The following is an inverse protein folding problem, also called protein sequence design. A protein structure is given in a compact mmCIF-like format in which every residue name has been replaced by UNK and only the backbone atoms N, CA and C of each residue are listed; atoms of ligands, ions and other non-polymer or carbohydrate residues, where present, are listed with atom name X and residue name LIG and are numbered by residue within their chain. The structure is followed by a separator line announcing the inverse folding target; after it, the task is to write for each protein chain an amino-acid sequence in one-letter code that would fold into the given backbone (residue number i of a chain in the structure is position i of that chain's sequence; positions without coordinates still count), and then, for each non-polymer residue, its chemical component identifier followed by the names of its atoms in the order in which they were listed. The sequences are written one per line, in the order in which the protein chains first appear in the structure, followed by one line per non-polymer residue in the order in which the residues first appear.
data_IF_706886051507
#
_entry.id   IF_706886051507
#
_cell.length_a   1.000
_cell.length_b   1.000
_cell.length_c   1.000
_cell.angle_alpha   90.00
_cell.angle_beta   90.00
_cell.angle_gamma   90.00
#
_symmetry.space_group_name_H-M   'P 1'
#
loop_
_entity.id
_entity.type
_entity.pdbx_description
1 polymer ?
#
# COMPACT_ATOMS: atom_id res chain seq x y z
N UNK A 1 -6.66 17.11 11.71
CA UNK A 1 -6.19 15.27 12.12
C UNK A 1 -6.33 14.45 11.02
N UNK A 2 -5.89 14.25 10.37
CA UNK A 2 -6.19 13.22 8.80
C UNK A 2 -5.80 11.34 8.98
N UNK A 3 -6.47 10.55 8.38
CA UNK A 3 -6.18 9.80 8.65
C UNK A 3 -6.23 8.89 7.45
N UNK A 4 -4.69 8.15 7.48
CA UNK A 4 -4.06 7.73 5.75
C UNK A 4 -3.99 5.94 6.31
N UNK A 5 -3.66 5.31 5.46
CA UNK A 5 -3.75 4.25 4.83
C UNK A 5 -2.50 4.13 4.22
N UNK A 6 -1.20 3.43 4.29
CA UNK A 6 -0.18 2.91 3.24
C UNK A 6 -0.48 1.35 3.55
N UNK A 7 -0.51 0.88 2.21
CA UNK A 7 -0.12 -0.67 1.79
C UNK A 7 1.16 -0.32 1.04
N UNK A 8 1.80 -1.80 2.06
CA UNK A 8 3.38 -1.27 1.51
C UNK A 8 4.45 -0.38 2.75
N UNK A 9 3.75 -0.48 3.95
CA UNK A 9 4.31 0.60 4.43
C UNK A 9 5.76 0.39 5.18
N UNK A 10 5.97 -0.70 5.17
CA UNK A 10 7.54 -0.91 5.36
C UNK A 10 8.10 -0.69 4.21
N UNK A 11 8.10 -0.19 3.55
CA UNK A 11 9.03 0.10 2.13
C UNK A 11 9.94 1.59 2.53
N UNK A 12 11.07 1.90 1.73
CA UNK A 12 11.77 2.93 2.44
C UNK A 12 10.80 4.17 2.09
N UNK A 13 10.20 4.57 1.48
CA UNK A 13 9.40 5.68 0.68
C UNK A 13 8.25 5.64 1.65
N UNK A 14 7.70 4.28 2.50
CA UNK A 14 6.47 4.07 3.32
C UNK A 14 7.03 4.64 4.52
N UNK A 15 7.90 4.29 5.16
CA UNK A 15 8.81 4.25 6.52
C UNK A 15 8.82 6.22 6.28
N UNK A 16 9.04 6.40 5.48
CA UNK A 16 9.33 7.99 5.55
C UNK A 16 8.08 9.15 5.36
N UNK A 17 7.34 8.09 4.50
CA UNK A 17 6.12 9.21 4.42
C UNK A 17 5.21 9.27 6.01
N UNK A 18 5.38 7.70 6.41
CA UNK A 18 4.57 7.62 7.77
C UNK A 18 5.12 8.45 8.83
N UNK A 19 6.36 8.87 8.82
CA UNK A 19 6.79 9.77 9.57
C UNK A 19 6.74 11.03 9.63
N UNK A 20 6.62 11.55 8.35
CA UNK A 20 6.10 13.02 7.60
C UNK A 20 4.18 12.88 8.33
N UNK A 21 3.50 12.29 7.76
CA UNK A 21 2.16 12.20 8.62
C UNK A 21 2.09 12.33 10.22
N UNK A 22 2.66 11.28 10.89
CA UNK A 22 2.46 11.46 12.65
C UNK A 22 3.35 12.88 12.42
N UNK A 23 4.27 13.19 12.39
CA UNK A 23 5.16 14.95 12.78
C UNK A 23 4.30 15.69 12.28
N UNK A 24 3.31 15.74 10.86
CA UNK A 24 2.06 16.41 10.58
C UNK A 24 0.53 16.30 11.70
N UNK A 25 0.87 14.91 13.02
CA UNK A 25 -0.28 15.51 13.73
C UNK A 25 -1.42 14.34 13.27
N UNK A 26 -1.08 13.45 11.95
CA UNK A 26 -2.13 12.58 11.56
C UNK A 26 -1.81 11.15 11.99
N UNK A 27 -3.00 10.16 12.09
CA UNK A 27 -2.82 8.93 11.85
C UNK A 27 -2.62 8.30 10.90
N UNK A 28 -2.32 7.12 11.49
CA UNK A 28 -1.75 6.46 9.92
C UNK A 28 -1.82 4.69 10.17
N UNK A 29 -2.18 3.97 9.41
CA UNK A 29 -2.86 2.75 9.24
C UNK A 29 -2.02 2.30 8.46
N UNK A 30 -0.79 1.10 8.50
CA UNK A 30 0.21 0.68 7.90
C UNK A 30 -0.15 -0.69 7.47
N UNK A 31 -0.08 -1.08 6.54
CA UNK A 31 0.03 -2.67 6.11
C UNK A 31 1.01 -2.68 5.82
N UNK A 32 1.72 -3.96 6.28
CA UNK A 32 3.67 -4.82 6.05
C UNK A 32 3.11 -5.89 5.83
N UNK A 33 4.35 -7.04 4.90
CA UNK A 33 4.53 -7.46 5.41
C UNK A 33 5.57 -8.50 6.41
N UNK A 34 6.33 -7.62 6.33
CA UNK A 34 6.67 -7.89 7.84
C UNK A 34 7.19 -6.61 8.78
N UNK A 35 7.21 -6.73 9.86
CA UNK A 35 7.20 -5.84 10.77
C UNK A 35 8.16 -5.15 11.36
N UNK A 36 9.34 -6.12 11.34
CA UNK A 36 10.60 -5.92 11.99
C UNK A 36 11.11 -4.47 11.27
N UNK A 37 11.00 -4.28 10.44
CA UNK A 37 11.31 -2.58 9.83
C UNK A 37 10.52 -1.50 10.24
N UNK A 38 9.23 -1.61 10.97
CA UNK A 38 8.35 -0.66 11.55
C UNK A 38 8.38 -0.54 12.77
N UNK A 39 9.15 -1.27 13.44
CA UNK A 39 9.29 -1.45 14.93
C UNK A 39 9.67 0.03 16.25
N UNK A 40 9.96 0.77 15.17
CA UNK A 40 10.36 2.33 15.54
C UNK A 40 9.99 3.16 15.19
N UNK A 41 8.59 2.61 14.65
CA UNK A 41 7.39 4.08 14.65
C UNK A 41 6.38 3.68 15.88
N UNK A 42 6.19 5.22 16.32
CA UNK A 42 4.95 5.18 17.91
C UNK A 42 3.86 4.27 17.46
N UNK A 43 3.67 3.71 17.94
CA UNK A 43 2.69 2.89 18.66
C UNK A 43 1.54 3.63 18.62
N UNK A 44 0.99 5.15 19.21
CA UNK A 44 -0.06 5.36 19.41
C UNK A 44 -0.87 6.37 17.97
N UNK A 45 0.36 6.53 17.33
CA UNK A 45 -0.29 7.19 15.97
C UNK A 45 0.08 6.47 14.86
N UNK A 46 0.23 5.19 14.96
CA UNK A 46 0.94 3.86 13.88
C UNK A 46 0.17 2.94 14.18
N UNK A 47 -1.17 2.21 13.71
CA UNK A 47 -1.35 0.66 13.48
C UNK A 47 -1.48 0.01 12.69
N UNK A 48 -1.06 -1.55 12.96
CA UNK A 48 -0.13 -2.22 11.88
C UNK A 48 -0.90 -3.29 11.68
N UNK A 49 -0.98 -3.61 10.43
CA UNK A 49 -1.29 -4.60 9.69
C UNK A 49 -0.67 -5.94 8.88
N UNK A 50 -0.57 -7.12 9.31
CA UNK A 50 1.03 -7.65 8.81
C UNK A 50 0.34 -8.51 7.80
N UNK A 51 0.59 -8.90 6.84
CA UNK A 51 0.31 -9.84 5.26
C UNK A 51 0.12 -8.87 4.35
N UNK A 52 -0.27 -10.09 3.87
CA UNK A 52 -0.23 -9.77 2.08
C UNK A 52 -0.98 -8.86 1.53
N UNK A 53 -0.66 -7.96 0.70
CA UNK A 53 -2.24 -6.63 0.50
C UNK A 53 -2.61 -7.35 -0.69
N UNK A 54 -2.88 -8.73 -1.09
CA UNK A 54 -3.61 -9.39 -1.85
C UNK A 54 -4.99 -10.23 -1.22
N UNK A 55 -4.67 -10.08 0.13
CA UNK A 55 -5.36 -10.51 1.22
C UNK A 55 -7.03 -9.53 1.43
N UNK A 56 -8.03 -9.72 0.33
CA UNK A 56 -9.14 -8.69 0.57
C UNK A 56 -9.59 -8.17 1.81
N UNK A 57 -9.85 -9.28 2.83
CA UNK A 57 -9.88 -9.56 4.17
C UNK A 57 -9.03 -8.82 5.01
N UNK A 58 -8.05 -8.80 4.94
CA UNK A 58 -7.22 -8.35 5.75
C UNK A 58 -7.22 -6.22 4.90
N UNK A 59 -6.62 -5.98 4.08
CA UNK A 59 -6.96 -4.97 3.39
C UNK A 59 -8.22 -4.51 3.86
N UNK A 60 -9.52 -5.19 3.59
CA UNK A 60 -10.66 -4.65 4.59
C UNK A 60 -10.77 -3.74 5.80
N UNK A 61 -9.98 -4.64 6.82
CA UNK A 61 -9.48 -4.66 8.32
C UNK A 61 -9.07 -3.30 8.56
N UNK A 62 -7.80 -3.35 7.72
CA UNK A 62 -7.14 -2.21 7.73
C UNK A 62 -7.79 -0.85 6.93
N UNK A 63 -8.71 -0.92 6.23
CA UNK A 63 -9.57 0.45 5.59
C UNK A 63 -10.77 0.79 6.94
N UNK A 64 -10.70 0.09 7.04
CA UNK A 64 -12.08 0.20 8.34
C UNK A 64 -11.07 0.52 9.57
N UNK A 65 -10.41 0.18 10.20
CA UNK A 65 -9.51 1.01 11.48
C UNK A 65 -9.11 2.34 11.11
N UNK A 66 -8.44 2.64 9.63
CA UNK A 66 -8.07 4.02 9.37
C UNK A 66 -9.28 4.78 9.38
N UNK A 67 -10.35 4.64 8.75
CA UNK A 67 -11.63 5.31 8.75
C UNK A 67 -12.37 5.53 10.50
N UNK A 68 -12.12 4.26 11.48
CA UNK A 68 -12.64 4.58 13.08
C UNK A 68 -11.41 5.17 13.20
N UNK A 69 -10.06 5.49 12.96
CA UNK A 69 -9.30 6.50 13.50
C UNK A 69 -9.41 7.57 13.51
N UNK A 70 -9.88 8.02 12.24
CA UNK A 70 -10.50 9.27 11.22
C UNK A 70 -11.68 10.41 11.53
N UNK A 71 -12.46 9.21 12.93
CA UNK A 71 -13.66 9.76 13.29
C UNK A 71 -14.67 9.42 11.99
N UNK A 72 -14.74 8.33 11.06
CA UNK A 72 -15.54 7.85 10.30
C UNK A 72 -15.27 8.72 9.03
N UNK A 73 -13.88 8.79 8.76
CA UNK A 73 -13.62 9.91 7.38
C UNK A 73 -12.15 8.47 7.14
N UNK A 74 -11.51 8.88 6.20
CA UNK A 74 -10.06 8.24 5.51
C UNK A 74 -9.77 9.45 4.35
N UNK A 75 -8.56 9.91 4.65
CA UNK A 75 -8.04 10.97 3.83
C UNK A 75 -7.48 10.73 2.59
N UNK A 76 -6.42 9.67 2.83
CA UNK A 76 -5.99 9.03 1.70
C UNK A 76 -5.48 8.01 1.78
N UNK A 77 -5.46 7.01 0.98
CA UNK A 77 -4.58 5.81 1.01
C UNK A 77 -3.33 5.80 -0.14
N UNK A 78 -2.11 5.70 0.50
CA UNK A 78 -1.32 5.02 -0.38
C UNK A 78 -0.84 3.97 -1.13
N UNK A 79 -0.57 3.35 -2.04
CA UNK A 79 -0.54 1.42 -2.51
C UNK A 79 1.15 2.07 -2.96
N UNK A 80 1.90 1.51 -1.91
CA UNK A 80 3.62 1.12 -2.25
C UNK A 80 4.16 0.06 -2.53
N UNK A 81 3.20 -1.13 -2.68
CA UNK A 81 3.68 -2.32 -2.69
C UNK A 81 3.95 -2.52 -4.70
N UNK A 82 5.49 -3.11 -4.68
CA UNK A 82 5.92 -3.50 -5.52
C UNK A 82 6.81 -4.29 -5.60
N UNK A 83 7.42 -4.96 -7.08
CA UNK A 83 8.48 -5.62 -6.99
C UNK A 83 8.79 -5.30 -8.35
N UNK A 84 10.30 -5.54 -8.93
CA UNK A 84 10.78 -6.07 -10.34
C UNK A 84 11.34 -7.26 -10.57
N UNK A 85 11.35 -7.93 -11.38
CA UNK A 85 12.45 -8.66 -12.17
C UNK A 85 13.32 -8.47 -13.49
N UNK A 86 14.66 -8.41 -13.61
CA UNK A 86 15.44 -8.08 -14.16
C UNK A 86 15.45 -9.30 -15.03
N UNK A 87 15.02 -9.50 -16.20
CA UNK A 87 14.99 -11.04 -16.72
C UNK A 87 14.33 -10.68 -18.61
N UNK A 88 15.11 -11.23 -19.29
CA UNK A 88 14.73 -10.70 -20.70
C UNK A 88 13.36 -12.15 -20.77
N UNK A 89 12.18 -11.50 -21.66
CA UNK A 89 11.01 -12.33 -21.47
C UNK A 89 11.53 -13.91 -22.20
N UNK A 90 12.34 -14.04 -22.64
CA UNK A 90 12.26 -15.48 -22.81
C UNK A 90 13.31 -16.52 -21.68
N UNK A 91 13.45 -15.54 -21.13
CA UNK A 91 14.25 -16.19 -19.78
C UNK A 91 13.16 -16.59 -18.37
N UNK A 92 11.77 -15.41 -18.55
CA UNK A 92 11.15 -15.48 -17.63
C UNK A 92 9.70 -16.66 -17.54
N UNK A 93 9.82 -17.58 -16.90
CA UNK A 93 9.14 -18.93 -16.27
C UNK A 93 7.83 -18.26 -16.20
N UNK A 94 6.60 -18.68 -16.66
CA UNK A 94 4.99 -18.43 -16.14
C UNK A 94 4.80 -18.09 -14.90
N UNK A 95 5.41 -18.48 -13.75
CA UNK A 95 5.46 -18.46 -12.20
C UNK A 95 5.70 -17.03 -11.95
N UNK A 96 7.14 -16.52 -12.31
CA UNK A 96 7.74 -15.39 -12.11
C UNK A 96 6.65 -14.72 -13.05
N UNK A 97 6.30 -14.48 -13.91
CA UNK A 97 5.39 -13.55 -14.32
C UNK A 97 4.23 -13.11 -13.81
N UNK A 98 3.37 -14.56 -13.53
CA UNK A 98 2.01 -14.15 -12.43
C UNK A 98 2.87 -13.61 -11.07
N UNK A 99 3.73 -13.90 -10.43
CA UNK A 99 4.03 -13.19 -9.23
C UNK A 99 4.39 -12.16 -9.68
N UNK A 100 4.63 -11.27 -10.12
CA UNK A 100 4.94 -9.66 -10.72
C UNK A 100 3.79 -9.61 -10.64
N UNK A 101 2.76 -9.93 -11.99
CA UNK A 101 1.18 -9.29 -11.91
C UNK A 101 1.07 -9.42 -10.56
N UNK A 102 1.17 -10.58 -9.91
CA UNK A 102 0.35 -10.17 -8.28
C UNK A 102 0.36 -9.31 -7.28
N UNK A 103 1.98 -9.81 -7.39
CA UNK A 103 3.04 -8.21 -6.42
C UNK A 103 2.38 -6.63 -7.37
N UNK A 104 2.50 -6.35 -8.52
CA UNK A 104 2.54 -5.20 -8.71
C UNK A 104 0.88 -4.72 -9.44
N UNK A 105 0.13 -5.58 -9.52
CA UNK A 105 -1.39 -5.17 -10.58
C UNK A 105 -2.53 -5.51 -9.55
N UNK A 106 -2.61 -6.96 -8.90
CA UNK A 106 -3.23 -7.51 -8.49
C UNK A 106 -3.56 -6.96 -7.07
N UNK A 107 -2.44 -6.39 -6.38
CA UNK A 107 -2.54 -6.11 -4.72
C UNK A 107 -3.16 -4.51 -5.09
N UNK A 108 -2.92 -3.73 -6.14
CA UNK A 108 -3.25 -2.54 -6.29
C UNK A 108 -4.50 -2.59 -6.61
N UNK A 109 -4.90 -3.04 -7.64
CA UNK A 109 -6.80 -3.46 -7.76
C UNK A 109 -7.51 -3.90 -5.76
N UNK A 110 -7.13 -4.66 -5.42
CA UNK A 110 -7.91 -5.40 -4.51
C UNK A 110 -7.68 -3.62 -3.40
N UNK A 111 -6.42 -3.39 -3.33
CA UNK A 111 -6.32 -1.64 -2.59
C UNK A 111 -7.67 -0.93 -3.14
N UNK A 112 -7.37 -0.73 -4.70
CA UNK A 112 -8.58 0.15 -5.33
C UNK A 112 -9.92 -0.27 -5.04
N UNK A 113 -10.10 -1.22 -5.03
CA UNK A 113 -11.57 -2.02 -5.03
C UNK A 113 -12.09 -1.99 -3.41
N UNK A 114 -11.32 -2.18 -2.86
CA UNK A 114 -11.65 -2.21 -1.04
C UNK A 114 -11.94 -1.07 -0.49
N UNK A 115 -10.76 0.15 -0.97
CA UNK A 115 -10.58 1.16 -0.78
C UNK A 115 -12.12 1.98 -0.69
N UNK A 116 -11.97 2.12 -1.65
CA UNK A 116 -12.82 2.83 -3.22
C UNK A 116 -14.42 2.70 -2.32
N UNK A 117 -14.96 1.63 -2.34
CA UNK A 117 -16.29 0.92 -1.69
C UNK A 117 -16.74 1.48 -0.10
N UNK A 118 -15.34 1.45 0.74
CA UNK A 118 -15.27 2.53 1.95
C UNK A 118 -15.05 3.75 1.68
N UNK A 119 -14.12 4.37 1.05
CA UNK A 119 -14.32 5.77 1.09
C UNK A 119 -15.85 5.77 0.38
N UNK A 120 -16.24 5.90 -0.59
CA UNK A 120 -17.99 6.28 -0.71
C UNK A 120 -18.49 6.05 0.16
N UNK A 121 -18.70 5.36 1.18
CA UNK A 121 -19.92 5.51 2.39
C UNK A 121 -19.30 6.72 3.61
N UNK A 122 -18.06 6.77 3.41
CA UNK A 122 -17.30 7.47 4.56
C UNK A 122 -17.16 8.99 3.79
N UNK A 123 -17.74 9.73 2.96
CA UNK A 123 -17.76 10.98 2.81
C UNK A 123 -16.99 11.10 0.98
N UNK A 124 -16.06 10.45 0.97
CA UNK A 124 -14.89 10.29 -0.45
C UNK A 124 -13.30 9.92 0.48
N UNK A 125 -12.70 10.34 -0.82
CA UNK A 125 -11.01 10.12 -0.29
C UNK A 125 -10.10 10.27 -1.16
N UNK A 126 -9.01 10.11 -1.10
CA UNK A 126 -7.94 10.18 -2.70
C UNK A 126 -6.85 8.91 -2.09
N UNK A 127 -7.03 8.52 -3.50
CA UNK A 127 -6.01 6.76 -3.90
C UNK A 127 -4.72 7.50 -4.41
N UNK A 128 -3.61 6.89 -4.10
CA UNK A 128 -2.50 7.39 -5.24
C UNK A 128 -1.50 6.12 -5.22
N UNK A 129 -1.27 5.84 -6.75
CA UNK A 129 -0.52 4.17 -6.97
C UNK A 129 1.11 5.02 -7.22
N UNK A 130 2.15 3.78 -6.81
CA UNK A 130 2.91 4.71 -7.00
C UNK A 130 3.50 3.90 -8.51
N UNK A 131 3.90 4.56 -9.66
CA UNK A 131 4.32 4.12 -11.35
C UNK A 131 5.87 3.92 -11.24
N UNK A 132 6.24 3.44 -12.54
CA UNK A 132 7.91 3.76 -12.64
C UNK A 132 7.59 4.12 -14.02
N UNK A 133 8.74 4.68 -14.90
CA UNK A 133 8.96 5.34 -15.95
C UNK A 133 9.53 4.23 -16.83
N UNK A 134 9.45 2.84 -16.28
CA UNK A 134 9.51 1.22 -17.04
C UNK A 134 8.32 1.43 -17.80
N UNK A 135 6.94 1.61 -17.02
CA UNK A 135 5.99 1.73 -17.93
C UNK A 135 5.19 2.76 -19.09
N UNK A 136 6.16 3.49 -18.77
CA UNK A 136 6.54 4.36 -19.82
C UNK A 136 7.00 4.57 -21.33
N UNK A 137 8.50 4.13 -20.76
CA UNK A 137 9.71 4.55 -21.62
C UNK A 137 10.27 2.88 -22.35
N UNK A 138 10.31 1.69 -21.43
CA UNK A 138 10.62 0.60 -21.58
C UNK A 138 11.87 0.08 -20.85
N UNK A 139 12.27 0.00 -20.45
CA UNK A 139 13.26 -0.52 -19.87
C UNK A 139 13.87 -1.71 -19.99
N UNK A 140 15.06 -2.38 -20.85
CA UNK A 140 15.60 -3.67 -20.77
C UNK A 140 15.68 -4.74 -20.13
N UNK A 141 14.94 -6.00 -20.29
CA UNK A 141 14.74 -6.80 -19.23
C UNK A 141 13.66 -6.20 -17.88
N UNK A 142 13.15 -5.43 -18.24
CA UNK A 142 11.98 -5.14 -17.00
C UNK A 142 10.70 -5.36 -17.72
N UNK A 143 10.13 -6.67 -17.99
CA UNK A 143 8.93 -6.96 -18.31
C UNK A 143 8.21 -7.13 -17.46
#
# INVERSE_FOLDING_TARGET
MGSFLLVGGSSDIGILLTKKLVEGGNKVTILVRDESRVSDLPEEMVERFVGDANDEGLVLKAVQSCIMSGDGTIDGVAHLVGSFSVRPPHAMNREAFEEVLSTNLTSAFVTLSVACKQMLRAGGGRVVFTSSVAGSLGLMNHE
#
